data_IF_284542911341
#
_entry.id   IF_284542911341
#
_cell.length_a   1.000
_cell.length_b   1.000
_cell.length_c   1.000
_cell.angle_alpha   90.00
_cell.angle_beta   90.00
_cell.angle_gamma   90.00
#
_symmetry.space_group_name_H-M   'P 1'
#
loop_
_entity.id
_entity.type
_entity.pdbx_description
1 polymer ?
#
# COMPACT_ATOMS: atom_id res chain seq x y z
N UNK A 1 5.93 -4.97 7.61
CA UNK A 1 6.45 -4.62 6.34
C UNK A 1 5.76 -4.06 5.25
N UNK A 2 4.74 -4.87 4.59
CA UNK A 2 3.59 -4.54 4.21
C UNK A 2 2.74 -3.45 4.97
N UNK A 3 2.24 -4.03 6.12
CA UNK A 3 1.54 -3.49 6.86
C UNK A 3 2.13 -1.77 7.12
N UNK A 4 3.10 -1.70 7.15
CA UNK A 4 4.35 -0.90 7.39
C UNK A 4 4.23 0.63 6.16
N UNK A 5 4.18 -0.15 5.03
CA UNK A 5 3.84 0.35 3.80
C UNK A 5 2.80 1.16 3.65
N UNK A 6 1.69 0.80 3.81
CA UNK A 6 0.70 0.87 3.92
C UNK A 6 0.04 2.00 4.72
N UNK A 7 1.00 1.87 5.95
CA UNK A 7 0.49 3.13 7.44
C UNK A 7 -0.30 2.29 8.09
N UNK A 8 -0.74 1.33 7.97
CA UNK A 8 -1.87 0.12 8.76
C UNK A 8 -1.40 -0.28 9.97
N UNK A 9 -2.28 -0.79 10.98
CA UNK A 9 -2.27 -1.69 12.22
C UNK A 9 -2.10 -3.47 11.16
N UNK A 10 -1.74 -4.36 11.69
CA UNK A 10 -1.60 -5.87 11.08
C UNK A 10 -3.08 -6.47 11.67
N UNK A 11 -4.05 -5.44 12.60
CA UNK A 11 -5.61 -5.98 12.52
C UNK A 11 -5.85 -5.13 11.69
N UNK A 12 -5.41 -4.08 10.82
CA UNK A 12 -6.84 -3.22 9.93
C UNK A 12 -8.02 -4.41 9.09
N UNK A 13 -8.71 -3.65 8.79
CA UNK A 13 -9.46 -4.20 7.91
C UNK A 13 -9.49 -3.77 6.82
N UNK A 14 -10.19 -4.64 5.73
CA UNK A 14 -9.81 -4.37 3.71
C UNK A 14 -10.44 -3.33 3.60
N UNK A 15 -11.62 -2.44 4.40
CA UNK A 15 -12.09 -1.22 4.27
C UNK A 15 -10.44 0.20 4.54
N UNK A 16 -9.89 0.01 6.00
CA UNK A 16 -9.08 0.98 5.99
C UNK A 16 -7.82 0.47 5.12
N UNK A 17 -7.19 -0.75 4.91
CA UNK A 17 -6.37 -1.03 3.56
C UNK A 17 -6.35 -0.27 2.40
N UNK A 18 -7.89 -0.62 1.97
CA UNK A 18 -8.26 0.30 0.48
C UNK A 18 -7.78 1.56 1.05
N UNK A 19 -8.76 2.45 2.12
CA UNK A 19 -8.93 3.74 2.24
C UNK A 19 -7.35 4.04 1.99
N UNK A 20 -6.27 3.60 2.88
CA UNK A 20 -5.06 4.34 2.97
C UNK A 20 -3.76 4.28 1.93
N UNK A 21 -4.54 2.67 0.96
CA UNK A 21 -4.06 2.29 -0.35
C UNK A 21 -4.18 3.74 -1.14
N UNK A 22 -5.44 4.18 -1.18
CA UNK A 22 -6.18 5.51 -2.20
C UNK A 22 -5.19 6.60 -1.14
N UNK A 23 -5.14 6.44 -0.79
CA UNK A 23 -4.26 7.91 0.31
C UNK A 23 -2.81 8.16 0.12
N UNK A 24 -2.55 7.15 0.09
CA UNK A 24 -1.08 7.04 -0.01
C UNK A 24 -0.74 6.82 -1.55
N UNK A 25 -1.59 6.24 -2.59
CA UNK A 25 -1.49 6.72 -4.08
C UNK A 25 -1.56 7.91 -4.48
N UNK A 26 -2.49 8.77 -4.05
CA UNK A 26 -2.48 10.23 -4.53
C UNK A 26 -0.99 10.71 -4.05
N UNK A 27 -0.82 10.99 -3.00
CA UNK A 27 0.41 11.30 -2.53
C UNK A 27 1.60 11.22 -3.16
N UNK A 28 1.89 9.58 -3.39
CA UNK A 28 3.27 9.00 -4.08
C UNK A 28 2.90 8.84 -5.37
N UNK A 29 1.80 9.29 -6.52
CA UNK A 29 1.44 9.25 -7.22
C UNK A 29 2.39 9.40 -8.67
N UNK A 30 3.15 8.81 -9.12
CA UNK A 30 4.07 9.41 -10.64
C UNK A 30 3.36 10.38 -11.37
N UNK A 31 2.44 10.45 -11.27
CA UNK A 31 1.64 11.81 -12.02
C UNK A 31 1.49 13.08 -11.40
N UNK A 32 2.03 13.18 -10.04
CA UNK A 32 2.00 14.25 -9.37
C UNK A 32 3.43 14.48 -8.98
N UNK A 33 4.00 13.21 -8.64
CA UNK A 33 5.47 13.39 -8.69
C UNK A 33 6.44 12.92 -9.66
N UNK A 34 6.04 13.71 -10.82
CA UNK A 34 7.45 13.76 -11.73
C UNK A 34 8.74 14.04 -11.23
N UNK A 35 9.65 13.03 -11.52
CA UNK A 35 10.51 12.83 -11.54
C UNK A 35 11.55 12.49 -10.30
N UNK A 36 10.34 12.45 -9.30
CA UNK A 36 10.96 11.94 -7.76
C UNK A 36 10.72 10.13 -7.71
N UNK A 37 12.24 9.94 -7.63
CA UNK A 37 12.65 8.14 -8.04
C UNK A 37 12.03 7.33 -6.44
N UNK A 38 12.21 8.61 -5.29
CA UNK A 38 11.64 8.10 -4.36
C UNK A 38 10.23 7.81 -3.82
N UNK A 39 9.26 9.06 -4.32
CA UNK A 39 8.30 8.99 -4.65
C UNK A 39 7.90 7.34 -5.60
N UNK A 40 8.33 6.99 -6.47
CA UNK A 40 8.28 6.60 -7.70
C UNK A 40 8.58 4.39 -6.25
N UNK A 41 9.74 4.80 -5.99
CA UNK A 41 9.89 3.54 -5.01
C UNK A 41 8.75 3.45 -3.95
N UNK A 42 8.08 4.61 -3.49
CA UNK A 42 7.54 4.42 -2.23
C UNK A 42 6.08 3.64 -2.92
N UNK A 43 5.96 3.97 -3.85
CA UNK A 43 4.37 4.01 -4.72
C UNK A 43 4.22 2.27 -5.19
N UNK A 44 5.78 1.87 -5.59
CA UNK A 44 5.73 0.43 -5.95
C UNK A 44 5.74 -0.72 -4.44
N UNK A 45 6.02 -0.37 -3.45
CA UNK A 45 5.79 -0.86 -2.33
C UNK A 45 4.38 -0.64 -1.67
N UNK A 46 3.70 0.67 -2.15
CA UNK A 46 2.39 1.19 -1.65
C UNK A 46 1.78 -0.62 -2.28
N UNK A 47 1.79 -0.55 -3.59
CA UNK A 47 0.96 -1.41 -4.78
C UNK A 47 1.04 -2.70 -4.13
N UNK A 48 3.03 -3.51 -3.79
CA UNK A 48 3.04 -4.51 -3.71
C UNK A 48 2.11 -4.93 -2.68
N UNK A 49 2.07 -4.04 -1.06
CA UNK A 49 1.56 -4.71 -0.48
C UNK A 49 0.00 -4.56 -0.35
N UNK A 50 -0.52 -3.75 -1.16
CA UNK A 50 -2.22 -3.79 -1.22
C UNK A 50 -2.75 -5.54 -2.25
N UNK A 51 -1.37 -5.57 -2.89
CA UNK A 51 -1.56 -6.65 -3.63
C UNK A 51 -1.84 -7.59 -2.59
N UNK A 52 -0.80 -8.24 -1.81
CA UNK A 52 -0.46 -9.28 -0.82
C UNK A 52 -1.87 -8.95 0.14
N UNK A 53 -2.36 -7.87 0.88
CA UNK A 53 -3.43 -7.44 1.97
C UNK A 53 -4.26 -7.82 1.52
N UNK A 54 -5.13 -7.18 0.36
CA UNK A 54 -6.35 -6.87 -0.67
C UNK A 54 -6.97 -8.16 -0.61
N UNK A 55 -6.45 -9.35 -0.31
CA UNK A 55 -7.01 -10.53 -0.91
C UNK A 55 -6.25 -11.10 0.80
N UNK A 56 -7.74 -11.60 1.14
CA UNK A 56 -8.01 -12.04 2.24
C UNK A 56 -7.07 -14.04 2.78
N UNK A 57 -6.85 -14.87 1.25
CA UNK A 57 -6.74 -15.82 0.97
C UNK A 57 -5.22 -15.44 0.90
N UNK A 58 -4.30 -14.24 0.00
CA UNK A 58 -2.98 -14.17 0.35
C UNK A 58 -2.55 -13.40 1.49
N UNK A 59 -3.42 -12.60 2.07
CA UNK A 59 -3.09 -12.32 3.50
C UNK A 59 -3.10 -13.62 5.03
N UNK A 60 -3.64 -14.43 4.55
CA UNK A 60 -3.79 -15.94 5.26
C UNK A 60 -2.14 -16.97 5.02
N UNK A 61 -1.60 -16.68 3.72
CA UNK A 61 -0.57 -16.93 3.16
C UNK A 61 1.15 -16.37 3.49
N UNK A 62 0.18 -14.77 3.81
CA UNK A 62 1.21 -14.19 4.35
C UNK A 62 1.47 -13.79 5.81
N UNK A 63 0.36 -13.83 6.71
CA UNK A 63 0.68 -13.89 8.01
C UNK A 63 0.95 -15.33 8.67
#
# INVERSE_FOLDING_TARGET
>A
QHYDALEVPPDAEHKLIKAQFYKLSKRYHPDVNIGDKTAHSRFLRINEAYSILSKEQSRREYD
#
